data_IF_195029814397
#
_entry.id   IF_195029814397
#
_cell.length_a   1.000
_cell.length_b   1.000
_cell.length_c   1.000
_cell.angle_alpha   90.00
_cell.angle_beta   90.00
_cell.angle_gamma   90.00
#
_symmetry.space_group_name_H-M   'P 1'
#
loop_
_entity.id
_entity.type
_entity.pdbx_description
1 polymer ?
#
# COMPACT_ATOMS: atom_id res chain seq x y z
N UNK A 1 37.27 -9.47 19.54
CA UNK A 1 37.22 -9.58 18.33
C UNK A 1 37.26 -7.84 17.76
N UNK A 2 38.32 -7.40 17.00
CA UNK A 2 38.08 -5.87 16.37
C UNK A 2 36.92 -5.80 15.36
N UNK A 3 36.10 -5.11 15.39
CA UNK A 3 35.26 -4.75 14.71
C UNK A 3 35.63 -4.24 13.69
N UNK A 4 35.23 -4.96 12.54
CA UNK A 4 35.74 -4.45 11.08
C UNK A 4 35.08 -3.48 10.78
N UNK A 5 35.30 -2.17 11.12
CA UNK A 5 34.38 -0.63 10.88
C UNK A 5 35.08 -0.63 9.63
N UNK A 6 34.17 -0.80 8.20
CA UNK A 6 33.91 -0.20 7.32
C UNK A 6 33.50 1.05 6.54
N UNK A 7 34.69 2.01 7.52
CA UNK A 7 34.05 3.87 7.21
C UNK A 7 34.00 3.92 5.72
N UNK A 8 34.67 3.36 4.70
CA UNK A 8 34.97 3.78 3.40
C UNK A 8 33.21 3.01 2.75
N UNK A 9 32.70 2.36 3.36
CA UNK A 9 31.32 1.80 2.88
C UNK A 9 30.71 2.13 2.40
N UNK A 10 30.35 2.14 0.40
CA UNK A 10 29.64 3.33 0.02
C UNK A 10 28.12 2.24 -0.28
N UNK A 11 27.87 1.22 -0.04
CA UNK A 11 27.05 0.50 -1.16
C UNK A 11 26.99 -0.99 0.04
N UNK A 12 26.07 -1.26 0.61
CA UNK A 12 25.97 -2.87 1.31
C UNK A 12 24.29 -3.23 0.87
N UNK A 13 24.23 -4.11 0.29
CA UNK A 13 23.77 -5.50 -0.04
C UNK A 13 23.58 -6.63 0.70
N UNK A 14 22.71 -6.67 1.39
CA UNK A 14 22.57 -7.43 2.73
C UNK A 14 21.31 -8.55 2.65
N UNK A 15 20.70 -8.07 1.00
CA UNK A 15 18.93 -8.49 0.67
C UNK A 15 18.65 -10.17 0.53
N UNK A 16 17.53 -10.89 1.06
CA UNK A 16 17.66 -12.18 0.42
C UNK A 16 18.15 -13.08 1.56
N UNK A 17 18.57 -12.41 2.91
CA UNK A 17 19.16 -13.74 3.60
C UNK A 17 18.20 -14.00 4.81
N UNK A 18 18.90 -14.70 5.54
CA UNK A 18 17.76 -15.13 6.77
C UNK A 18 18.17 -14.76 8.22
N UNK A 19 18.57 -12.93 8.25
CA UNK A 19 19.49 -12.61 9.26
C UNK A 19 18.30 -12.10 10.09
N UNK A 20 18.82 -12.31 11.50
CA UNK A 20 17.58 -12.75 12.59
C UNK A 20 17.77 -11.62 13.28
N UNK A 21 17.21 -11.36 14.22
CA UNK A 21 17.28 -10.22 15.61
C UNK A 21 17.39 -9.11 14.89
N UNK A 22 17.75 -7.96 15.40
CA UNK A 22 17.96 -6.63 15.60
C UNK A 22 18.79 -5.94 14.64
N UNK A 23 18.67 -4.89 13.58
CA UNK A 23 19.71 -4.11 13.05
C UNK A 23 20.66 -4.26 13.74
N UNK A 24 22.08 -4.46 13.03
CA UNK A 24 22.79 -4.12 14.28
C UNK A 24 23.78 -2.87 14.31
N UNK A 25 24.05 -2.10 15.50
CA UNK A 25 24.38 -0.62 15.65
C UNK A 25 25.99 -0.37 15.05
N UNK A 26 26.73 -1.34 14.91
CA UNK A 26 27.52 -1.42 14.43
C UNK A 26 27.29 -0.47 13.13
N UNK A 27 26.30 -0.82 12.30
CA UNK A 27 25.87 -0.25 10.39
C UNK A 27 25.84 1.35 11.22
N UNK A 28 25.62 1.80 12.23
CA UNK A 28 25.40 3.12 12.27
C UNK A 28 26.58 4.28 11.85
N UNK A 29 28.42 3.19 12.35
CA UNK A 29 29.65 3.97 11.98
C UNK A 29 29.63 4.26 10.62
N UNK A 30 29.19 3.36 9.51
CA UNK A 30 29.00 3.41 8.32
C UNK A 30 28.86 4.91 7.58
N UNK A 31 29.44 5.84 7.91
CA UNK A 31 29.05 7.52 7.61
C UNK A 31 29.09 7.86 5.94
N UNK A 32 30.11 6.94 5.31
CA UNK A 32 29.74 7.15 3.53
C UNK A 32 28.96 6.23 3.04
N UNK A 33 28.36 5.75 3.52
CA UNK A 33 26.92 4.81 3.27
C UNK A 33 25.81 5.14 2.63
N UNK A 34 25.39 5.05 1.22
CA UNK A 34 25.00 5.78 -0.22
C UNK A 34 23.67 4.55 -0.05
N UNK A 35 23.95 3.35 -0.17
CA UNK A 35 22.83 2.52 -0.89
C UNK A 35 22.62 1.21 0.22
N UNK A 36 22.02 1.00 1.29
CA UNK A 36 21.53 0.00 2.40
C UNK A 36 20.47 -0.91 2.11
N UNK A 37 20.33 -1.88 1.53
CA UNK A 37 19.17 -2.83 1.52
C UNK A 37 20.09 -4.37 1.78
N UNK A 38 18.81 -3.82 2.92
CA UNK A 38 18.73 -5.10 4.19
C UNK A 38 17.26 -5.88 3.60
N UNK A 39 16.71 -6.23 2.61
CA UNK A 39 15.06 -6.71 2.58
C UNK A 39 15.37 -8.31 2.63
N UNK A 40 13.57 -8.79 2.62
CA UNK A 40 13.65 -10.26 2.92
C UNK A 40 14.91 -10.69 3.45
N UNK A 41 14.76 -10.14 4.84
CA UNK A 41 15.23 -11.09 6.15
C UNK A 41 14.19 -11.11 6.78
N UNK A 42 14.96 -11.56 8.09
CA UNK A 42 13.60 -11.52 9.32
C UNK A 42 14.57 -11.05 10.76
N UNK A 43 14.87 -9.80 10.19
CA UNK A 43 15.13 -8.61 11.44
C UNK A 43 13.29 -8.37 12.23
N UNK A 44 13.68 -8.39 13.35
CA UNK A 44 12.72 -8.61 14.37
C UNK A 44 12.87 -7.53 15.50
N UNK A 45 13.21 -6.27 15.04
CA UNK A 45 13.26 -4.92 15.85
C UNK A 45 12.41 -4.24 15.18
N UNK A 46 12.24 -2.78 15.74
CA UNK A 46 11.82 -1.52 15.13
C UNK A 46 12.88 -1.03 14.13
N UNK A 47 12.83 0.13 13.26
CA UNK A 47 13.77 0.61 12.45
C UNK A 47 14.40 1.40 13.54
N UNK A 48 15.75 1.55 14.00
CA UNK A 48 16.51 1.89 14.84
C UNK A 48 16.38 3.65 13.98
N UNK A 49 16.54 4.39 15.66
CA UNK A 49 16.48 5.85 15.05
C UNK A 49 17.95 6.67 14.70
N UNK A 50 18.98 6.07 14.82
CA UNK A 50 19.95 6.30 13.93
C UNK A 50 20.00 6.03 12.36
N UNK A 51 19.32 5.16 12.09
CA UNK A 51 19.10 5.21 10.90
C UNK A 51 19.05 6.54 10.04
N UNK A 52 17.73 7.08 10.60
CA UNK A 52 17.21 8.40 10.18
C UNK A 52 17.91 9.58 9.94
N UNK A 53 19.54 8.93 10.56
CA UNK A 53 20.68 9.78 10.80
C UNK A 53 21.55 10.43 9.57
N UNK A 54 21.79 9.16 8.83
CA UNK A 54 22.25 9.24 7.49
C UNK A 54 22.25 10.23 6.83
N UNK A 55 23.12 11.18 6.64
CA UNK A 55 22.72 12.36 5.56
C UNK A 55 23.03 12.57 3.94
N UNK A 56 24.08 10.82 3.83
CA UNK A 56 24.23 10.85 2.64
C UNK A 56 23.16 9.61 2.00
N UNK A 57 22.49 9.14 2.72
CA UNK A 57 21.91 7.65 2.24
C UNK A 57 20.88 7.95 1.08
N UNK A 58 20.96 7.42 0.06
CA UNK A 58 20.18 7.61 -1.25
C UNK A 58 19.26 6.35 -1.58
N UNK A 59 19.62 5.35 -1.41
CA UNK A 59 18.81 4.21 -0.82
C UNK A 59 18.64 3.22 0.22
N UNK A 60 17.56 3.63 0.57
CA UNK A 60 17.67 2.23 2.03
C UNK A 60 16.25 1.07 1.55
N UNK A 61 16.65 0.26 1.68
CA UNK A 61 15.59 -1.11 1.59
C UNK A 61 15.46 -1.81 2.65
N UNK A 62 14.57 -2.18 3.54
CA UNK A 62 14.16 -2.51 5.02
C UNK A 62 12.79 -3.77 4.43
N UNK A 63 12.43 -3.27 3.30
CA UNK A 63 11.35 -4.74 3.27
C UNK A 63 11.35 -6.14 4.18
N UNK A 64 10.64 -6.38 4.72
CA UNK A 64 10.63 -7.54 5.46
C UNK A 64 8.98 -8.56 5.38
N UNK A 65 9.40 -9.45 5.74
CA UNK A 65 7.91 -10.34 5.36
C UNK A 65 6.86 -10.13 7.06
N UNK A 66 7.68 -9.19 7.99
CA UNK A 66 6.79 -9.22 9.18
C UNK A 66 7.52 -8.11 10.14
N UNK A 67 7.70 -6.43 9.34
CA UNK A 67 8.08 -5.57 10.51
C UNK A 67 6.48 -4.96 10.53
N UNK A 68 6.30 -5.24 12.12
CA UNK A 68 6.02 -4.43 12.89
C UNK A 68 6.31 -2.48 12.97
N UNK A 69 6.08 -2.40 12.56
CA UNK A 69 6.96 -0.75 12.74
C UNK A 69 5.75 0.30 12.94
N UNK A 70 5.85 0.78 14.41
CA UNK A 70 5.15 2.48 14.24
C UNK A 70 5.75 3.18 13.19
N UNK A 71 5.40 4.36 12.37
CA UNK A 71 5.86 5.41 12.18
C UNK A 71 6.08 6.40 12.96
N UNK A 72 7.66 6.82 13.17
CA UNK A 72 7.98 7.08 13.88
C UNK A 72 8.12 8.83 13.87
N UNK A 73 8.05 9.92 14.82
CA UNK A 73 8.31 11.40 14.31
C UNK A 73 9.71 11.92 13.23
N UNK A 74 10.81 10.67 13.97
CA UNK A 74 12.11 10.64 13.70
C UNK A 74 12.38 10.83 11.85
N UNK A 75 10.87 10.61 11.15
CA UNK A 75 10.91 10.23 10.05
C UNK A 75 11.26 11.65 9.10
N UNK A 76 10.89 12.25 9.68
CA UNK A 76 11.21 13.83 9.41
C UNK A 76 12.48 14.53 9.53
N UNK A 77 13.79 13.89 9.75
CA UNK A 77 15.15 14.14 10.19
C UNK A 77 15.55 13.36 8.49
N UNK A 78 14.92 12.67 7.38
CA UNK A 78 15.31 12.15 6.31
C UNK A 78 14.72 12.98 5.34
N UNK A 79 15.54 14.60 6.05
CA UNK A 79 15.76 15.48 4.86
C UNK A 79 16.63 15.20 3.39
N UNK A 80 17.54 14.22 3.61
CA UNK A 80 18.73 14.01 2.65
C UNK A 80 18.62 13.05 1.84
N UNK A 81 17.50 11.75 2.18
CA UNK A 81 17.17 10.65 1.75
C UNK A 81 16.68 10.45 0.50
N UNK A 82 17.13 10.33 -0.60
CA UNK A 82 16.65 9.93 -1.94
C UNK A 82 15.71 9.08 -2.30
N UNK A 83 15.96 7.86 -1.64
CA UNK A 83 14.72 6.61 -1.60
C UNK A 83 14.36 5.69 -0.59
N UNK A 84 13.80 5.60 -0.01
CA UNK A 84 13.62 4.64 1.21
C UNK A 84 12.06 3.88 0.96
N UNK A 85 12.82 2.41 0.76
CA UNK A 85 11.66 1.07 0.54
C UNK A 85 11.93 0.16 1.36
N UNK A 86 10.55 0.21 2.43
CA UNK A 86 10.20 -0.42 3.51
C UNK A 86 9.05 -1.09 3.08
N UNK A 87 8.55 -1.15 2.19
CA UNK A 87 6.91 -1.21 1.37
C UNK A 87 7.42 -3.25 0.82
N UNK A 88 6.04 -4.22 1.23
CA UNK A 88 6.23 -5.36 1.07
C UNK A 88 6.01 -5.82 -0.60
N UNK A 89 6.45 -6.17 -1.11
CA UNK A 89 6.20 -6.05 -2.85
C UNK A 89 7.36 -6.80 -3.38
N UNK A 90 7.37 -8.36 -3.57
CA UNK A 90 8.78 -8.25 -5.09
C UNK A 90 8.30 -7.12 -5.94
N UNK A 91 9.10 -6.16 -5.67
CA UNK A 91 10.25 -5.56 -6.83
C UNK A 91 10.69 -6.37 -7.43
N UNK A 92 9.86 -7.02 -8.46
CA UNK A 92 10.91 -8.13 -9.32
C UNK A 92 11.50 -7.04 -10.42
N UNK A 93 12.60 -6.45 -9.80
CA UNK A 93 13.54 -6.59 -10.85
C UNK A 93 14.11 -7.82 -11.37
N UNK A 94 13.10 -8.22 -12.41
CA UNK A 94 13.53 -9.57 -12.94
C UNK A 94 15.14 -9.69 -13.40
N UNK A 95 15.53 -10.26 -12.53
CA UNK A 95 17.10 -10.83 -12.73
C UNK A 95 18.07 -9.45 -13.35
N UNK A 96 18.17 -8.25 -12.69
CA UNK A 96 18.38 -7.51 -13.53
C UNK A 96 19.38 -7.18 -12.42
N UNK A 97 20.93 -7.01 -12.31
CA UNK A 97 21.57 -6.44 -11.28
C UNK A 97 21.63 -5.00 -11.84
N UNK A 98 20.85 -4.48 -10.95
CA UNK A 98 21.07 -2.68 -11.09
C UNK A 98 22.65 -2.80 -11.02
N UNK A 99 23.36 -2.48 -12.23
CA UNK A 99 24.20 -1.98 -12.77
C UNK A 99 24.14 -0.07 -12.28
N UNK A 100 24.47 0.65 -10.96
CA UNK A 100 24.01 1.58 -10.46
C UNK A 100 25.53 2.87 -11.73
N UNK A 101 25.33 2.65 -12.90
CA UNK A 101 26.60 3.36 -13.33
C UNK A 101 26.21 4.34 -13.90
N UNK A 102 25.14 4.99 -13.78
CA UNK A 102 24.48 6.06 -13.45
C UNK A 102 23.61 7.13 -12.11
N UNK A 103 24.06 8.07 -11.57
CA UNK A 103 23.14 8.48 -10.74
C UNK A 103 22.02 8.59 -11.12
N UNK A 104 21.12 8.17 -10.55
CA UNK A 104 19.89 7.42 -11.02
C UNK A 104 18.93 9.16 -10.59
N UNK A 105 18.77 9.87 -11.36
CA UNK A 105 17.36 10.73 -11.54
C UNK A 105 17.01 10.99 -10.02
N UNK A 106 17.28 11.71 -9.40
CA UNK A 106 16.96 11.97 -7.94
C UNK A 106 15.15 11.54 -7.81
N UNK A 107 14.75 10.88 -7.55
CA UNK A 107 13.67 10.72 -6.93
C UNK A 107 13.29 10.73 -5.53
N UNK A 108 13.08 11.30 -5.15
CA UNK A 108 12.41 10.98 -3.35
C UNK A 108 11.59 10.45 -3.13
N UNK A 109 11.81 9.33 -2.93
CA UNK A 109 10.69 8.46 -3.04
C UNK A 109 10.25 7.84 -1.37
N UNK A 110 9.00 7.59 -0.94
CA UNK A 110 9.07 6.87 0.64
C UNK A 110 8.06 6.19 -0.09
N UNK A 111 8.12 4.62 -0.05
CA UNK A 111 7.15 3.50 0.02
C UNK A 111 6.79 2.33 1.16
N UNK A 112 6.06 2.84 2.09
CA UNK A 112 6.20 1.97 3.37
C UNK A 112 4.93 1.27 2.92
N UNK A 113 3.88 0.63 1.63
CA UNK A 113 2.70 0.01 1.53
C UNK A 113 2.43 -1.15 2.21
N UNK A 114 1.58 -2.38 2.16
CA UNK A 114 1.46 -3.58 2.55
C UNK A 114 2.00 -3.68 3.77
N UNK A 115 2.00 -3.25 4.99
CA UNK A 115 2.88 -3.38 6.47
C UNK A 115 1.84 -3.86 7.19
N UNK A 116 2.13 -3.77 8.25
CA UNK A 116 1.38 -3.80 9.35
C UNK A 116 1.54 -2.44 10.97
N UNK A 117 1.73 -1.45 9.60
CA UNK A 117 1.81 -0.01 10.03
C UNK A 117 0.55 0.60 10.93
N UNK A 118 0.81 0.67 11.92
CA UNK A 118 -0.22 1.52 13.11
C UNK A 118 -0.27 2.72 14.02
N UNK A 119 -1.22 3.38 14.23
CA UNK A 119 -1.50 4.69 14.72
C UNK A 119 -1.40 5.52 13.65
N UNK A 120 -0.99 6.63 14.25
CA UNK A 120 -1.63 8.06 13.34
C UNK A 120 -0.19 8.52 12.00
N UNK A 121 -0.15 8.93 11.22
CA UNK A 121 0.52 9.47 10.35
C UNK A 121 1.20 10.77 11.11
N UNK A 122 2.20 10.54 11.82
CA UNK A 122 3.28 11.83 11.91
C UNK A 122 3.75 13.02 11.02
N UNK A 123 2.84 14.04 11.98
CA UNK A 123 2.86 15.46 11.23
C UNK A 123 4.23 15.96 10.46
N UNK A 124 5.38 15.39 11.12
CA UNK A 124 6.94 15.49 10.69
C UNK A 124 7.33 14.97 9.50
N UNK A 125 6.25 14.15 9.07
CA UNK A 125 6.07 13.66 7.59
C UNK A 125 6.23 15.14 6.71
N UNK A 126 5.41 16.35 7.17
CA UNK A 126 5.36 16.95 6.44
C UNK A 126 6.53 17.95 6.38
N UNK A 127 7.74 17.91 7.17
CA UNK A 127 8.92 18.19 6.92
C UNK A 127 9.50 18.10 5.60
N UNK A 128 8.98 17.18 4.83
CA UNK A 128 10.14 16.36 4.01
C UNK A 128 9.35 16.97 2.51
N UNK A 129 9.80 18.46 2.08
CA UNK A 129 9.30 19.11 1.38
C UNK A 129 9.98 18.84 -0.50
N UNK A 130 10.97 18.18 -0.12
CA UNK A 130 11.50 17.90 -1.26
C UNK A 130 10.95 16.08 -1.81
N UNK A 131 9.87 15.71 -1.31
CA UNK A 131 9.36 14.35 -1.38
C UNK A 131 8.77 14.68 -2.68
N UNK A 132 9.14 13.32 -3.65
CA UNK A 132 7.85 13.42 -4.99
C UNK A 132 7.01 12.28 -4.57
N UNK A 133 7.60 11.15 -4.54
CA UNK A 133 6.41 10.07 -4.02
C UNK A 133 6.30 9.51 -2.66
N UNK A 134 4.72 9.21 -1.81
CA UNK A 134 4.90 9.13 -0.64
C UNK A 134 3.76 7.80 -0.80
N UNK A 135 3.93 6.93 -0.50
CA UNK A 135 3.17 5.46 -0.22
C UNK A 135 2.73 4.83 1.14
N UNK A 136 1.67 4.59 1.37
CA UNK A 136 1.46 4.21 2.79
C UNK A 136 -0.01 3.08 2.48
N UNK A 137 -0.30 2.64 1.72
CA UNK A 137 -1.07 2.54 1.01
C UNK A 137 -1.16 0.66 1.63
N UNK A 138 -2.25 0.14 2.05
CA UNK A 138 -1.90 -1.67 2.68
C UNK A 138 -1.64 -1.52 4.16
N UNK A 139 -1.80 -0.74 4.93
CA UNK A 139 -1.81 -1.10 6.10
C UNK A 139 -2.78 -0.76 7.37
N UNK A 140 -3.01 -0.33 8.62
CA UNK A 140 -3.59 -0.12 9.65
C UNK A 140 -3.55 0.87 10.20
N UNK A 141 -2.94 2.09 9.81
CA UNK A 141 -3.29 3.60 9.98
C UNK A 141 -4.07 3.99 10.33
N UNK A 142 -4.27 4.72 10.86
CA UNK A 142 -5.49 5.31 11.99
C UNK A 142 -5.70 7.11 12.10
N UNK A 143 -6.45 7.54 12.52
CA UNK A 143 -5.95 9.08 12.98
C UNK A 143 -6.24 9.84 11.47
N UNK A 144 -6.09 10.99 11.71
CA UNK A 144 -6.23 12.02 10.45
C UNK A 144 -5.20 12.45 9.05
N UNK A 145 -5.25 12.46 8.46
CA UNK A 145 -4.19 13.23 7.11
C UNK A 145 -3.55 14.07 7.74
N UNK A 146 -2.46 14.36 7.89
CA UNK A 146 -1.35 15.74 8.63
C UNK A 146 -2.35 17.14 8.11
N UNK A 147 -2.82 17.96 8.74
CA UNK A 147 -2.77 19.62 7.88
C UNK A 147 -2.18 19.96 7.60
N UNK A 148 -0.63 19.69 7.40
CA UNK A 148 0.46 19.78 6.62
C UNK A 148 0.51 19.24 5.58
N UNK A 149 -0.05 18.62 5.28
CA UNK A 149 0.46 17.68 3.98
C UNK A 149 0.39 18.95 2.75
N UNK A 150 -0.13 19.88 2.42
CA UNK A 150 0.12 21.05 1.42
C UNK A 150 1.54 21.74 1.74
N UNK A 151 1.63 21.24 2.63
CA UNK A 151 3.25 21.93 2.67
C UNK A 151 4.85 20.92 1.45
N UNK A 152 4.15 20.18 1.54
CA UNK A 152 4.99 18.93 0.50
C UNK A 152 4.98 19.22 -0.73
N UNK A 153 5.85 20.58 -1.14
CA UNK A 153 4.99 20.72 -2.61
C UNK A 153 6.08 20.37 -3.40
N UNK A 154 6.93 19.36 -3.21
CA UNK A 154 7.24 18.51 -4.63
C UNK A 154 6.39 17.08 -4.76
N UNK A 155 5.80 16.82 -4.16
CA UNK A 155 5.02 15.88 -4.15
C UNK A 155 4.37 15.81 -5.72
N UNK A 156 4.35 14.50 -6.19
CA UNK A 156 4.03 13.96 -7.54
C UNK A 156 2.95 12.66 -7.38
N UNK A 157 3.12 12.24 -6.42
CA UNK A 157 2.48 10.86 -6.22
C UNK A 157 2.21 10.54 -4.11
N UNK A 158 0.85 10.82 -4.04
CA UNK A 158 0.07 9.90 -2.47
C UNK A 158 -0.69 9.25 -3.02
N UNK A 159 0.12 7.69 -2.18
CA UNK A 159 -1.28 6.57 -1.93
C UNK A 159 -1.19 6.48 -0.64
N UNK A 160 -2.42 6.84 0.37
CA UNK A 160 -2.79 6.09 1.43
C UNK A 160 -3.79 5.03 1.69
N UNK A 161 -4.40 4.16 0.06
CA UNK A 161 -5.80 3.66 0.27
C UNK A 161 -5.51 2.23 1.12
N UNK A 162 -6.23 2.15 1.14
CA UNK A 162 -6.68 0.91 1.88
C UNK A 162 -5.91 0.90 3.59
N UNK A 163 -6.32 1.91 4.48
CA UNK A 163 -6.37 1.84 5.75
C UNK A 163 -7.19 2.42 6.59
N UNK A 164 -7.03 3.00 7.58
CA UNK A 164 -8.42 3.44 8.77
C UNK A 164 -8.51 4.69 8.72
N UNK A 165 -7.57 5.44 8.12
CA UNK A 165 -7.73 6.69 8.38
C UNK A 165 -8.91 8.22 8.02
N UNK A 166 -9.15 8.42 9.10
CA UNK A 166 -10.74 9.36 9.46
C UNK A 166 -10.79 11.07 9.37
N UNK A 167 -11.70 11.19 9.24
CA UNK A 167 -11.70 12.89 9.33
C UNK A 167 -11.76 13.38 8.21
N UNK A 168 -11.52 14.90 7.84
CA UNK A 168 -11.36 15.43 6.70
C UNK A 168 -10.48 15.51 5.91
N UNK A 169 -10.55 15.60 4.61
CA UNK A 169 -9.33 15.74 3.22
C UNK A 169 -8.90 17.30 3.91
N UNK A 170 -7.65 17.49 4.64
CA UNK A 170 -6.80 18.92 4.60
C UNK A 170 -6.94 19.52 3.34
N UNK A 171 -8.13 21.00 3.58
CA UNK A 171 -7.82 21.13 2.59
C UNK A 171 -6.45 22.40 2.36
N UNK A 172 -5.99 21.95 2.71
CA UNK A 172 -4.15 22.65 2.26
C UNK A 172 -3.90 21.65 1.02
N UNK A 173 -4.38 20.35 0.87
CA UNK A 173 -3.98 19.48 -0.05
C UNK A 173 -4.56 19.75 -1.63
N UNK A 174 -4.61 21.14 -1.50
CA UNK A 174 -4.98 22.03 -2.81
C UNK A 174 -4.08 22.50 -3.30
N UNK A 175 -2.70 22.59 -2.61
CA UNK A 175 -1.96 23.58 -2.31
C UNK A 175 -0.77 22.63 -3.45
N UNK A 176 -0.67 21.01 -3.33
CA UNK A 176 0.18 20.12 -4.01
C UNK A 176 0.21 20.32 -5.81
N UNK A 177 0.44 21.54 -6.37
CA UNK A 177 0.20 21.80 -7.52
C UNK A 177 1.02 20.61 -8.76
N UNK A 178 1.79 19.69 -8.07
CA UNK A 178 2.65 18.94 -9.00
C UNK A 178 2.07 17.58 -8.70
N UNK A 179 1.30 17.35 -7.86
CA UNK A 179 0.14 16.03 -7.57
C UNK A 179 -0.35 15.47 -8.62
N UNK A 180 0.17 14.18 -9.08
CA UNK A 180 -0.74 13.61 -10.79
C UNK A 180 -0.66 12.25 -9.89
N UNK A 181 -1.04 11.63 -9.42
CA UNK A 181 -1.51 10.78 -8.51
C UNK A 181 -1.64 10.83 -7.25
N UNK A 182 -2.89 10.77 -7.15
CA UNK A 182 -3.54 10.63 -4.95
C UNK A 182 -4.05 8.75 -5.49
N UNK A 183 -3.94 8.44 -4.38
CA UNK A 183 -5.08 7.22 -3.90
C UNK A 183 -5.58 7.73 -2.36
N UNK A 184 -7.15 8.09 -1.96
CA UNK A 184 -7.51 7.71 -0.82
C UNK A 184 -8.20 6.78 -0.17
N UNK A 185 -8.50 6.38 -1.56
CA UNK A 185 -9.77 4.76 -0.89
C UNK A 185 -9.63 3.99 -0.29
N UNK A 186 -10.99 3.03 0.52
CA UNK A 186 -10.59 2.19 1.01
C UNK A 186 -10.04 2.70 2.85
N UNK A 187 -10.63 3.94 3.25
CA UNK A 187 -10.91 4.21 4.44
C UNK A 187 -12.08 4.77 5.17
N UNK A 188 -11.68 5.93 6.08
CA UNK A 188 -13.26 6.14 6.93
C UNK A 188 -13.03 7.52 7.16
N UNK A 189 -12.41 8.03 5.86
CA UNK A 189 -12.65 9.89 5.31
C UNK A 189 -13.76 10.26 5.23
N UNK A 190 -14.15 11.51 5.78
CA UNK A 190 -15.78 11.86 5.40
C UNK A 190 -15.97 13.31 5.06
N UNK A 191 -16.75 13.56 4.48
CA UNK A 191 -17.28 15.49 3.94
C UNK A 191 -16.88 15.73 2.49
N UNK A 192 -16.50 16.99 2.48
CA UNK A 192 -16.58 17.32 0.74
C UNK A 192 -15.13 17.22 0.58
N UNK A 193 -15.03 16.71 -0.36
CA UNK A 193 -13.40 16.90 -1.22
C UNK A 193 -13.07 18.37 -1.71
N UNK A 194 -12.26 18.86 -1.19
CA UNK A 194 -11.27 20.31 -1.07
C UNK A 194 -11.64 20.61 -2.73
N UNK A 195 -12.35 21.64 -3.14
CA UNK A 195 -12.29 22.07 -4.71
C UNK A 195 -11.05 22.99 -4.58
N UNK A 196 -10.20 22.04 -5.47
CA UNK A 196 -8.82 22.50 -6.30
C UNK A 196 -9.21 22.14 -8.05
N UNK A 197 -9.11 22.70 -9.05
CA UNK A 197 -8.34 22.26 -10.17
C UNK A 197 -7.88 21.03 -10.63
N UNK A 198 -6.40 20.69 -9.57
CA UNK A 198 -6.11 19.62 -9.44
C UNK A 198 -7.20 18.75 -8.81
N UNK A 199 -7.52 18.43 -7.42
CA UNK A 199 -7.87 17.58 -6.99
C UNK A 199 -9.19 17.14 -7.74
N UNK A 200 -9.69 18.04 -8.30
CA UNK A 200 -11.19 17.76 -9.57
C UNK A 200 -10.98 16.77 -10.86
N UNK A 201 -9.28 17.07 -11.25
CA UNK A 201 -8.93 15.95 -12.29
C UNK A 201 -9.12 14.83 -12.08
N UNK A 202 -8.58 14.22 -10.87
CA UNK A 202 -8.74 12.90 -10.75
C UNK A 202 -9.54 12.09 -10.75
N UNK A 203 -9.60 10.81 -10.94
CA UNK A 203 -10.18 9.80 -11.23
C UNK A 203 -10.91 9.44 -10.14
N UNK A 204 -12.47 9.24 -9.93
CA UNK A 204 -13.17 8.97 -8.62
C UNK A 204 -12.86 8.10 -8.11
N UNK A 205 -12.36 7.03 -8.60
CA UNK A 205 -11.56 5.80 -7.89
C UNK A 205 -10.93 6.20 -7.22
N UNK A 206 -10.16 7.02 -6.68
CA UNK A 206 -9.20 7.73 -5.90
C UNK A 206 -9.95 8.08 -4.66
N UNK A 207 -10.89 8.07 -4.46
CA UNK A 207 -11.87 8.53 -3.35
C UNK A 207 -13.09 7.52 -2.89
N UNK A 208 -13.02 6.70 -3.42
CA UNK A 208 -14.08 5.30 -3.20
C UNK A 208 -13.55 4.30 -2.19
N UNK A 209 -14.76 4.04 -1.13
CA UNK A 209 -15.10 3.18 -0.41
C UNK A 209 -14.46 3.93 1.27
N UNK A 210 -15.05 5.63 1.04
CA UNK A 210 -15.51 6.64 1.64
C UNK A 210 -16.20 6.91 2.12
N UNK A 211 -16.85 7.87 3.39
CA UNK A 211 -17.58 8.50 3.52
C UNK A 211 -17.93 10.15 3.15
N UNK A 212 -17.29 10.53 1.69
CA UNK A 212 -16.94 11.18 1.02
C UNK A 212 -17.99 11.92 -0.05
N UNK A 213 -18.02 13.15 -0.35
CA UNK A 213 -19.21 14.22 -1.37
C UNK A 213 -18.34 14.94 -1.90
N UNK A 214 -18.92 15.53 -3.39
CA UNK A 214 -17.90 16.49 -3.69
C UNK A 214 -16.93 15.76 -5.05
N UNK A 215 -16.89 17.18 -6.23
CA UNK A 215 -16.01 16.59 -7.30
C UNK A 215 -15.13 15.84 -6.93
N UNK A 216 -14.62 14.60 -7.43
CA UNK A 216 -14.78 14.14 -8.59
C UNK A 216 -15.64 13.34 -8.48
N UNK A 217 -16.74 12.59 -7.18
CA UNK A 217 -17.50 11.99 -6.87
C UNK A 217 -18.60 12.90 -7.27
N UNK A 218 -19.81 11.59 -7.78
CA UNK A 218 -21.14 11.93 -8.21
C UNK A 218 -21.73 12.74 -6.97
N UNK A 219 -21.99 11.96 -5.84
CA UNK A 219 -22.90 12.36 -4.59
C UNK A 219 -22.11 13.80 -4.05
N UNK A 220 -23.34 14.85 -4.44
CA UNK A 220 -23.03 16.46 -4.39
C UNK A 220 -23.22 17.04 -2.85
N UNK A 221 -23.10 15.88 -1.91
CA UNK A 221 -23.39 16.69 -0.49
C UNK A 221 -24.41 16.84 0.06
N UNK A 222 -25.92 16.39 -0.88
CA UNK A 222 -26.70 17.08 -0.21
C UNK A 222 -27.03 16.59 0.86
N UNK A 223 -27.08 17.50 1.86
CA UNK A 223 -27.90 17.20 3.39
C UNK A 223 -29.10 16.89 2.90
N UNK A 224 -29.51 15.75 2.90
CA UNK A 224 -30.59 15.27 3.25
C UNK A 224 -31.63 15.48 4.49
N UNK A 225 -31.79 16.74 5.07
CA UNK A 225 -32.33 17.04 6.06
C UNK A 225 -33.99 16.23 6.00
N UNK A 226 -33.63 15.18 6.55
CA UNK A 226 -35.01 13.79 7.10
C UNK A 226 -35.43 15.22 8.44
N UNK A 227 -36.09 16.12 7.72
CA UNK A 227 -37.19 16.56 9.02
C UNK A 227 -38.00 15.80 9.65
N UNK A 228 -37.77 15.40 11.04
CA UNK A 228 -38.61 14.94 11.80
C UNK A 228 -39.83 15.11 11.28
N UNK A 229 -40.49 15.03 10.75
CA UNK A 229 -42.24 14.83 10.65
C UNK A 229 -42.71 14.23 11.19
N UNK A 230 -43.10 14.33 12.53
CA UNK A 230 -44.40 14.43 13.61
C UNK A 230 -45.72 14.54 12.48
N UNK A 231 -46.22 13.54 11.61
CA UNK A 231 -47.45 13.14 11.69
C UNK A 231 -47.52 11.83 11.07
N UNK A 232 -48.85 11.29 11.35
CA UNK A 232 -48.59 9.88 11.05
C UNK A 232 -49.58 9.57 9.65
N UNK A 233 -49.27 9.07 8.57
CA UNK A 233 -50.31 7.91 7.74
C UNK A 233 -49.36 7.08 7.22
N UNK A 234 -51.02 6.17 7.35
CA UNK A 234 -50.25 4.74 6.36
C UNK A 234 -50.17 5.11 5.01
N UNK A 235 -49.51 4.79 4.55
CA UNK A 235 -49.89 3.79 3.40
C UNK A 235 -48.81 2.97 3.24
N UNK A 236 -48.82 1.23 3.43
CA UNK A 236 -48.31 0.35 3.16
C UNK A 236 -47.55 0.13 1.48
N UNK A 237 -46.56 0.59 0.88
CA UNK A 237 -46.29 0.32 -0.23
C UNK A 237 -45.18 -0.67 -0.47
N UNK A 238 -44.86 -1.60 -1.22
CA UNK A 238 -43.84 -2.85 -0.94
C UNK A 238 -43.52 -2.82 -1.76
N UNK A 239 -42.31 -1.88 -2.03
CA UNK A 239 -41.14 -1.46 -3.23
C UNK A 239 -40.01 -2.67 -3.08
N UNK A 240 -40.11 -3.82 -3.89
CA UNK A 240 -39.27 -4.74 -3.35
C UNK A 240 -37.92 -4.85 -3.24
N UNK A 241 -36.84 -5.81 -3.00
CA UNK A 241 -35.70 -5.83 -2.81
C UNK A 241 -35.42 -6.39 -4.62
N UNK A 242 -34.68 -5.30 -4.98
CA UNK A 242 -34.70 -5.30 -6.29
C UNK A 242 -33.24 -6.42 -6.24
N UNK A 243 -33.80 -7.46 -6.10
CA UNK A 243 -32.92 -8.74 -5.96
C UNK A 243 -32.31 -8.60 -7.86
N UNK A 244 -30.33 -8.29 -7.57
CA UNK A 244 -29.90 -8.34 -8.44
C UNK A 244 -29.68 -9.95 -8.82
N UNK A 245 -30.12 -10.29 -10.02
CA UNK A 245 -30.50 -11.51 -10.10
C UNK A 245 -29.09 -11.87 -11.13
N UNK A 246 -27.46 -10.39 -11.19
CA UNK A 246 -26.65 -11.24 -11.56
C UNK A 246 -25.73 -11.96 -10.38
N UNK A 247 -25.79 -11.30 -8.96
CA UNK A 247 -25.32 -12.21 -8.00
C UNK A 247 -25.72 -13.39 -7.46
N UNK A 248 -27.22 -13.55 -7.83
CA UNK A 248 -27.97 -15.14 -7.84
C UNK A 248 -27.75 -15.87 -8.32
N UNK A 249 -27.28 -15.32 -9.60
CA UNK A 249 -26.97 -15.87 -10.89
C UNK A 249 -25.62 -16.75 -10.35
N UNK A 250 -24.52 -15.71 -10.38
CA UNK A 250 -22.96 -16.42 -10.44
C UNK A 250 -23.20 -17.29 -8.55
N UNK A 251 -23.65 -16.76 -7.54
CA UNK A 251 -23.70 -17.20 -6.38
C UNK A 251 -24.60 -18.78 -7.22
N UNK A 252 -25.43 -18.91 -7.97
CA UNK A 252 -25.97 -20.22 -7.61
C UNK A 252 -25.09 -21.06 -8.75
N UNK A 253 -24.51 -20.54 -9.44
CA UNK A 253 -23.54 -20.71 -10.62
C UNK A 253 -22.23 -21.77 -10.10
N UNK A 254 -21.76 -20.95 -8.98
CA UNK A 254 -20.41 -21.16 -8.31
C UNK A 254 -20.70 -22.35 -7.28
N UNK A 255 -22.02 -22.37 -6.87
CA UNK A 255 -22.57 -23.31 -5.84
C UNK A 255 -22.79 -24.98 -6.56
N UNK A 256 -23.61 -24.37 -8.03
CA UNK A 256 -23.69 -26.34 -8.82
C UNK A 256 -22.24 -26.23 -9.48
N UNK A 257 -21.65 -25.16 -10.17
CA UNK A 257 -19.94 -25.88 -10.58
C UNK A 257 -19.36 -26.49 -9.93
N UNK A 258 -19.09 -26.05 -8.33
CA UNK A 258 -18.27 -26.68 -7.76
C UNK A 258 -18.34 -27.79 -7.02
N UNK A 259 -19.57 -27.70 -6.84
CA UNK A 259 -20.32 -29.21 -6.21
C UNK A 259 -20.02 -30.60 -7.30
N UNK A 260 -20.43 -29.90 -8.52
CA UNK A 260 -20.83 -31.05 -9.89
C UNK A 260 -19.13 -31.46 -9.97
N UNK A 261 -18.10 -30.67 -10.30
CA UNK A 261 -16.96 -31.05 -10.07
C UNK A 261 -16.05 -31.62 -9.17
N UNK A 262 -16.27 -30.79 -8.04
CA UNK A 262 -15.03 -31.31 -6.45
C UNK A 262 -16.05 -31.92 -5.69
N UNK A 263 -17.26 -32.35 -5.94
CA UNK A 263 -18.16 -32.96 -4.78
C UNK A 263 -18.27 -34.31 -5.44
N UNK A 264 -17.98 -34.68 -6.13
CA UNK A 264 -17.88 -36.72 -6.45
C UNK A 264 -16.30 -36.76 -6.05
N UNK A 265 -15.22 -36.06 -6.46
CA UNK A 265 -13.60 -36.29 -5.96
C UNK A 265 -13.55 -35.57 -4.58
N UNK A 266 -13.99 -35.22 -3.93
CA UNK A 266 -13.95 -35.35 -2.38
C UNK A 266 -14.79 -36.53 -1.89
N UNK A 267 -15.88 -37.59 -2.55
CA UNK A 267 -16.82 -38.41 -2.09
C UNK A 267 -16.10 -39.64 -2.35
N UNK A 268 -15.85 -39.45 -3.24
CA UNK A 268 -15.03 -41.34 -3.92
C UNK A 268 -13.92 -41.47 -4.03
N UNK A 269 -13.07 -42.20 -3.46
CA UNK A 269 -11.17 -42.52 -3.92
C UNK A 269 -11.61 -42.91 -5.33
N UNK A 270 -12.67 -43.22 -5.84
CA UNK A 270 -12.50 -44.26 -6.95
C UNK A 270 -12.58 -43.05 -8.44
N UNK A 271 -13.54 -42.60 -8.01
CA UNK A 271 -13.89 -41.30 -9.00
C UNK A 271 -12.53 -40.25 -8.86
N UNK A 272 -11.89 -40.22 -7.89
CA UNK A 272 -10.45 -39.34 -7.74
C UNK A 272 -9.52 -40.08 -8.65
N UNK A 273 -9.41 -41.28 -8.38
CA UNK A 273 -8.37 -42.13 -9.33
C UNK A 273 -8.88 -42.14 -10.98
N UNK A 274 -9.81 -41.98 -11.09
CA UNK A 274 -10.03 -42.54 -12.52
C UNK A 274 -10.05 -40.66 -13.27
N UNK A 275 -10.57 -39.77 -12.89
CA UNK A 275 -9.98 -38.50 -12.66
C UNK A 275 -8.96 -37.85 -13.28
N UNK A 276 -7.35 -38.63 -12.49
CA UNK A 276 -6.35 -37.93 -12.62
C UNK A 276 -5.88 -38.83 -13.51
N UNK A 277 -6.37 -40.49 -13.78
CA UNK A 277 -6.25 -41.02 -14.75
C UNK A 277 -5.75 -40.53 -16.67
N UNK A 278 -7.34 -39.75 -16.31
CA UNK A 278 -7.95 -39.21 -17.67
C UNK A 278 -7.02 -38.64 -17.79
N UNK A 279 -6.36 -37.23 -16.97
CA UNK A 279 -5.70 -36.23 -16.83
C UNK A 279 -4.25 -36.64 -17.36
N UNK A 280 -3.65 -37.70 -17.14
CA UNK A 280 -2.45 -38.01 -17.24
C UNK A 280 -2.28 -38.68 -18.78
N UNK A 281 -2.76 -39.40 -19.23
CA UNK A 281 -3.93 -39.78 -20.32
C UNK A 281 -4.00 -37.86 -21.91
N UNK A 282 -4.47 -37.42 -21.38
CA UNK A 282 -4.82 -35.91 -22.06
C UNK A 282 -3.18 -35.30 -22.18
N UNK A 283 -2.32 -35.31 -20.91
CA UNK A 283 -1.00 -35.01 -20.90
C UNK A 283 -0.21 -35.48 -21.65
N UNK A 284 -0.56 -36.56 -21.73
CA UNK A 284 0.46 -37.73 -23.05
C UNK A 284 0.08 -37.21 -24.39
N UNK A 285 -1.14 -37.18 -24.06
CA UNK A 285 -1.51 -36.98 -25.77
C UNK A 285 -1.06 -35.50 -26.05
N UNK A 286 -1.47 -34.62 -25.22
CA UNK A 286 -0.39 -33.42 -25.78
C UNK A 286 0.99 -33.71 -26.14
N UNK A 287 1.45 -34.18 -25.03
CA UNK A 287 3.19 -33.92 -25.44
C UNK A 287 3.59 -34.88 -26.30
N UNK A 288 2.25 -35.92 -26.92
CA UNK A 288 2.66 -36.46 -28.39
C UNK A 288 2.49 -36.08 -29.87
N UNK A 289 1.74 -34.90 -29.53
CA UNK A 289 1.68 -33.28 -30.47
C UNK A 289 2.63 -32.49 -30.80
N UNK A 290 3.04 -32.68 -29.14
CA UNK A 290 4.32 -31.18 -29.46
C UNK A 290 5.34 -31.48 -29.62
N UNK A 291 5.77 -32.79 -29.63
CA UNK A 291 7.21 -33.80 -30.29
C UNK A 291 7.52 -33.99 -31.59
#
# INVERSE_FOLDING_TARGET
MRSLVLHNLVSLDLSFNSFQGPIPVDLQNMTSLRHLNLSYNVFNSSIPNWLYSFSHLEFLDLSTYNLQVTISSSIGNLTSAISIDLSYNELGGKGKVLEYSTTLQLVNIIDLSKNNLSGEIPKEVTSLRGLQSLNFSFNILTGRIPENIGDMVSLESLDFSVNQLSGHIPPSMSKLTFLSKLNLSMNHLIGRIPSSTHLQSLTASSFVGNELCGLPLANNCTINYVKPNTENERSKDFGGLEVDWFYVSMALGFVVGFWVVWGPLLMNKHWRFLYFQFLDRLGNKLRGVVS
#
